data_IF_708881161306
#
_entry.id   IF_708881161306
#
_cell.length_a   1.000
_cell.length_b   1.000
_cell.length_c   1.000
_cell.angle_alpha   90.00
_cell.angle_beta   90.00
_cell.angle_gamma   90.00
#
_symmetry.space_group_name_H-M   'P 1'
#
loop_
_entity.id
_entity.type
_entity.pdbx_description
1 polymer ?
#
# COMPACT_ATOMS: atom_id res chain seq x y z
N UNK A 1 -8.05 -49.71 -62.36
CA UNK A 1 -7.07 -48.60 -62.40
C UNK A 1 -8.41 -47.14 -62.01
N UNK A 2 -7.98 -46.07 -61.74
CA UNK A 2 -7.34 -45.63 -60.72
C UNK A 2 -8.43 -45.15 -59.73
N UNK A 3 -8.19 -44.57 -58.66
CA UNK A 3 -8.12 -43.65 -57.68
C UNK A 3 -9.20 -42.37 -57.69
N UNK A 4 -9.88 -41.90 -56.70
CA UNK A 4 -10.13 -40.63 -56.28
C UNK A 4 -11.19 -40.69 -55.28
N UNK A 5 -10.84 -41.11 -53.82
CA UNK A 5 -10.31 -40.28 -52.46
C UNK A 5 -10.66 -38.95 -52.28
N UNK A 6 -12.05 -39.59 -51.32
CA UNK A 6 -12.38 -38.09 -50.83
C UNK A 6 -11.54 -37.31 -49.69
N UNK A 7 -11.86 -35.27 -50.29
CA UNK A 7 -10.63 -34.61 -49.30
C UNK A 7 -11.71 -33.85 -48.58
N UNK A 8 -12.85 -33.86 -48.71
CA UNK A 8 -13.64 -32.35 -47.86
C UNK A 8 -13.93 -32.84 -46.40
N UNK A 9 -14.02 -33.83 -46.22
CA UNK A 9 -14.74 -34.12 -44.39
C UNK A 9 -13.65 -33.79 -43.34
N UNK A 10 -12.20 -33.99 -43.57
CA UNK A 10 -11.22 -33.89 -43.06
C UNK A 10 -10.47 -32.42 -42.67
N UNK A 11 -10.73 -31.67 -43.75
CA UNK A 11 -10.60 -30.00 -43.56
C UNK A 11 -11.48 -29.30 -42.92
N UNK A 12 -12.84 -29.82 -42.59
CA UNK A 12 -13.94 -29.21 -41.71
C UNK A 12 -13.85 -29.66 -40.44
N UNK A 13 -13.35 -31.15 -40.15
CA UNK A 13 -13.54 -31.56 -38.21
C UNK A 13 -11.84 -31.09 -38.08
N UNK A 14 -11.17 -30.60 -39.08
CA UNK A 14 -9.98 -30.17 -38.44
C UNK A 14 -9.80 -28.41 -38.18
N UNK A 15 -10.75 -27.64 -38.64
CA UNK A 15 -11.02 -26.63 -38.44
C UNK A 15 -12.03 -26.18 -37.50
N UNK A 16 -12.79 -27.09 -37.23
CA UNK A 16 -13.48 -27.14 -35.43
C UNK A 16 -12.68 -27.41 -34.81
N UNK A 17 -12.19 -28.30 -34.58
CA UNK A 17 -10.85 -28.72 -33.37
C UNK A 17 -9.99 -27.50 -33.10
N UNK A 18 -9.09 -26.94 -34.18
CA UNK A 18 -8.59 -25.45 -34.33
C UNK A 18 -9.44 -24.47 -33.77
N UNK A 19 -10.56 -24.26 -33.91
CA UNK A 19 -11.31 -23.33 -33.64
C UNK A 19 -11.55 -23.78 -31.69
N UNK A 20 -11.82 -24.47 -31.25
CA UNK A 20 -11.97 -25.19 -30.04
C UNK A 20 -10.76 -25.37 -29.12
N UNK A 21 -10.19 -25.54 -29.89
CA UNK A 21 -8.33 -25.49 -29.34
C UNK A 21 -8.02 -24.57 -29.12
N UNK A 22 -8.20 -23.00 -30.02
CA UNK A 22 -7.78 -22.11 -29.89
C UNK A 22 -8.53 -21.32 -28.68
N UNK A 23 -9.67 -21.79 -28.51
CA UNK A 23 -10.58 -21.36 -27.85
C UNK A 23 -10.71 -21.06 -26.07
N UNK A 24 -10.09 -22.70 -26.18
CA UNK A 24 -9.32 -23.27 -24.76
C UNK A 24 -8.04 -22.77 -24.73
N UNK A 25 -6.73 -22.76 -25.48
CA UNK A 25 -6.05 -21.87 -24.92
C UNK A 25 -6.02 -20.52 -24.49
N UNK A 26 -7.20 -19.68 -25.36
CA UNK A 26 -7.35 -18.63 -25.34
C UNK A 26 -8.00 -18.16 -23.97
N UNK A 27 -8.96 -18.97 -23.64
CA UNK A 27 -9.45 -18.87 -22.08
C UNK A 27 -8.80 -19.44 -21.07
N UNK A 28 -7.31 -20.58 -20.93
CA UNK A 28 -6.55 -20.68 -20.07
C UNK A 28 -5.26 -19.69 -20.29
N UNK A 29 -5.12 -18.43 -21.21
CA UNK A 29 -4.19 -17.76 -20.82
C UNK A 29 -5.06 -16.12 -20.42
N UNK A 30 -5.89 -16.39 -20.59
CA UNK A 30 -7.17 -14.92 -19.32
C UNK A 30 -7.15 -15.54 -18.48
N UNK A 31 -7.24 -16.67 -18.23
CA UNK A 31 -7.34 -17.02 -16.35
C UNK A 31 -5.99 -17.24 -16.01
N UNK A 32 -4.93 -17.45 -16.85
CA UNK A 32 -3.44 -17.33 -16.09
C UNK A 32 -3.24 -15.98 -15.70
N UNK A 33 -3.62 -15.18 -16.46
CA UNK A 33 -3.22 -13.09 -16.50
C UNK A 33 -3.99 -12.91 -15.53
N UNK A 34 -5.44 -13.41 -15.39
CA UNK A 34 -6.13 -12.77 -14.23
C UNK A 34 -5.26 -13.42 -12.35
N UNK A 35 -5.14 -15.00 -12.73
CA UNK A 35 -4.38 -15.53 -11.39
C UNK A 35 -2.75 -14.67 -11.01
N UNK A 36 -2.38 -13.91 -12.10
CA UNK A 36 -1.26 -13.18 -11.87
C UNK A 36 -1.24 -11.98 -11.54
N UNK A 37 -3.07 -11.46 -11.43
CA UNK A 37 -3.11 -10.21 -10.70
C UNK A 37 -2.83 -10.49 -9.41
N UNK A 38 -2.34 -9.52 -8.42
CA UNK A 38 -2.31 -10.01 -7.10
C UNK A 38 -3.40 -9.53 -6.28
N UNK A 39 -4.40 -10.68 -6.08
CA UNK A 39 -5.20 -10.20 -5.03
C UNK A 39 -5.56 -9.44 -3.85
N UNK A 40 -4.48 -9.36 -3.55
CA UNK A 40 -3.90 -7.72 -2.55
C UNK A 40 -4.40 -6.30 -2.93
N UNK A 41 -4.34 -6.45 -3.85
CA UNK A 41 -5.04 -5.06 -5.38
C UNK A 41 -6.63 -4.77 -5.05
N UNK A 42 -7.35 -6.81 -5.27
CA UNK A 42 -8.53 -6.56 -6.03
C UNK A 42 -9.55 -6.38 -4.09
N UNK A 43 -9.34 -5.81 -3.08
CA UNK A 43 -9.82 -6.04 -1.79
C UNK A 43 -11.06 -6.49 -1.55
N UNK A 44 -10.99 -7.80 -2.10
CA UNK A 44 -12.21 -8.70 -2.53
C UNK A 44 -12.64 -9.31 -0.94
N UNK A 45 -11.91 -8.87 0.37
CA UNK A 45 -12.46 -9.07 1.83
C UNK A 45 -11.94 -8.15 2.33
N UNK A 46 -13.28 -8.04 3.27
CA UNK A 46 -13.51 -6.94 4.37
C UNK A 46 -12.35 -7.12 5.58
N UNK A 47 -11.87 -6.19 5.72
CA UNK A 47 -11.03 -6.47 6.98
C UNK A 47 -11.32 -7.49 8.34
N UNK A 48 -10.93 -8.65 8.66
CA UNK A 48 -11.35 -9.59 9.29
C UNK A 48 -11.24 -9.02 10.92
N UNK A 49 -10.63 -8.10 10.96
CA UNK A 49 -10.60 -7.90 12.55
C UNK A 49 -10.79 -5.77 12.73
N UNK A 50 -11.52 -5.22 14.17
CA UNK A 50 -11.99 -4.68 14.41
C UNK A 50 -11.11 -3.33 14.06
N UNK A 51 -11.41 -2.28 13.67
CA UNK A 51 -11.22 -1.10 13.15
C UNK A 51 -10.25 -0.68 14.19
N UNK A 52 -10.01 -0.61 15.39
CA UNK A 52 -9.12 -0.49 16.56
C UNK A 52 -7.64 -1.05 15.90
N UNK A 53 -7.86 -1.88 15.88
CA UNK A 53 -6.84 -2.69 15.69
C UNK A 53 -4.94 -2.42 14.57
N UNK A 54 -6.26 -1.77 13.29
CA UNK A 54 -5.36 -1.30 12.23
C UNK A 54 -4.97 0.29 12.85
N UNK A 55 -5.94 1.23 13.87
CA UNK A 55 -5.65 2.37 13.65
C UNK A 55 -4.45 1.95 15.22
N UNK A 56 -4.05 0.82 16.01
CA UNK A 56 -2.99 1.24 16.82
C UNK A 56 -1.61 1.62 15.87
N UNK A 57 -1.33 0.65 15.03
CA UNK A 57 0.20 1.16 14.52
C UNK A 57 0.07 2.35 13.48
N UNK A 58 -0.77 2.54 13.31
CA UNK A 58 -1.02 4.04 12.87
C UNK A 58 -0.85 5.26 13.38
N UNK A 59 -1.15 5.21 15.21
CA UNK A 59 -1.11 5.97 16.13
C UNK A 59 0.28 6.00 16.03
N UNK A 60 1.17 4.89 16.86
CA UNK A 60 2.29 4.68 16.61
C UNK A 60 3.38 5.35 15.43
N UNK A 61 3.19 5.50 14.41
CA UNK A 61 3.80 5.67 13.25
C UNK A 61 3.52 6.76 13.51
N UNK A 62 2.70 7.90 14.00
CA UNK A 62 2.63 9.13 14.27
C UNK A 62 3.20 9.71 15.38
N UNK A 63 3.45 8.79 16.37
CA UNK A 63 4.86 9.15 17.31
C UNK A 63 5.75 8.94 16.71
N UNK A 64 6.22 8.28 15.84
CA UNK A 64 7.41 7.83 14.82
C UNK A 64 7.94 8.79 14.37
N UNK A 65 6.67 9.57 13.32
CA UNK A 65 6.53 10.59 12.51
C UNK A 65 6.47 11.94 13.31
N UNK A 66 6.49 12.17 14.92
CA UNK A 66 7.22 13.25 15.63
C UNK A 66 8.31 13.50 16.02
N UNK A 67 8.72 11.71 16.35
CA UNK A 67 10.24 11.39 16.80
C UNK A 67 11.35 12.50 15.26
N UNK A 68 10.86 11.99 14.00
CA UNK A 68 12.09 12.45 13.21
C UNK A 68 11.68 14.03 12.72
N UNK A 69 10.70 14.20 13.19
CA UNK A 69 10.78 15.94 13.44
C UNK A 69 11.65 16.50 14.20
N UNK A 70 11.99 16.07 15.90
CA UNK A 70 12.70 16.35 16.72
C UNK A 70 14.03 16.24 16.67
N UNK A 71 14.74 14.99 15.93
CA UNK A 71 15.57 14.55 15.53
C UNK A 71 16.26 15.37 14.67
N UNK A 72 15.59 16.05 13.35
CA UNK A 72 16.15 16.82 12.55
C UNK A 72 16.84 17.54 12.81
N UNK A 73 16.32 19.24 12.90
CA UNK A 73 16.97 20.30 14.35
C UNK A 73 18.28 20.26 15.19
N UNK A 74 18.35 18.82 15.95
CA UNK A 74 19.80 18.79 16.41
C UNK A 74 21.18 17.91 15.51
N UNK A 75 20.79 18.82 14.32
CA UNK A 75 22.09 18.26 13.78
C UNK A 75 22.64 16.33 13.33
N UNK A 76 21.03 15.81 13.49
CA UNK A 76 20.83 14.86 13.70
C UNK A 76 21.31 14.12 12.01
N UNK A 77 22.29 13.38 11.35
CA UNK A 77 22.70 12.70 10.37
C UNK A 77 21.80 11.92 9.66
N UNK A 78 21.58 11.86 8.31
CA UNK A 78 20.68 10.91 7.44
C UNK A 78 20.00 9.46 7.90
N UNK A 79 21.52 8.82 8.79
CA UNK A 79 21.69 7.64 9.15
C UNK A 79 20.79 7.41 10.67
N UNK A 80 20.18 8.39 11.24
CA UNK A 80 19.07 7.97 12.20
C UNK A 80 17.64 8.45 12.26
N UNK A 81 17.52 8.91 10.55
CA UNK A 81 16.00 9.28 10.78
C UNK A 81 15.96 7.69 9.59
N UNK A 82 16.88 6.82 9.41
CA UNK A 82 16.45 5.63 8.84
C UNK A 82 15.72 4.23 9.34
N UNK A 83 16.09 4.25 10.52
CA UNK A 83 15.67 3.09 11.21
C UNK A 83 14.34 3.79 12.10
N UNK A 84 13.70 5.08 11.83
CA UNK A 84 12.26 5.25 12.10
C UNK A 84 11.40 4.71 10.62
N UNK A 85 11.84 5.37 10.07
CA UNK A 85 11.31 4.83 8.78
C UNK A 85 10.79 4.15 7.94
N UNK A 86 12.00 2.53 8.78
CA UNK A 86 11.76 1.15 8.84
C UNK A 86 10.68 0.84 9.75
N UNK A 87 10.84 1.67 10.29
CA UNK A 87 9.73 0.96 11.52
C UNK A 87 8.37 1.43 11.21
N UNK A 88 8.37 2.56 10.01
CA UNK A 88 7.04 3.53 10.02
C UNK A 88 6.14 2.31 8.62
N UNK A 89 7.32 1.99 7.68
CA UNK A 89 6.80 1.31 6.24
C UNK A 89 6.88 -0.23 6.52
N UNK A 90 7.70 -0.82 7.66
CA UNK A 90 7.75 -2.13 7.65
C UNK A 90 6.98 -2.73 9.48
N UNK A 91 7.55 -4.28 9.52
CA UNK A 91 6.83 -4.32 10.73
C UNK A 91 7.38 -3.53 12.05
N UNK A 92 6.35 -3.73 12.94
CA UNK A 92 5.02 -4.29 12.94
C UNK A 92 3.79 -3.17 12.54
N UNK A 93 4.67 -1.77 12.13
CA UNK A 93 3.84 -0.79 11.93
C UNK A 93 2.89 -0.74 10.52
N UNK A 94 3.45 -1.44 9.59
CA UNK A 94 3.13 -1.37 7.86
C UNK A 94 2.01 -0.38 7.73
N UNK A 95 2.46 0.80 7.49
CA UNK A 95 1.94 1.59 7.47
C UNK A 95 0.83 1.71 5.95
N UNK A 96 0.92 1.80 5.07
CA UNK A 96 0.19 1.47 3.82
C UNK A 96 -0.53 0.40 4.10
N UNK A 97 -0.45 -1.08 4.72
CA UNK A 97 -1.00 -1.79 4.89
C UNK A 97 -2.43 -1.54 5.90
N UNK A 98 -2.20 -1.05 7.00
CA UNK A 98 -3.51 -0.48 8.16
C UNK A 98 -4.09 0.59 7.86
N UNK A 99 -3.65 1.70 6.97
CA UNK A 99 -4.33 2.98 6.23
C UNK A 99 -5.23 2.07 5.64
N UNK A 100 -4.84 1.40 4.67
CA UNK A 100 -6.20 0.23 3.63
C UNK A 100 -7.21 -0.21 4.16
N UNK A 101 -6.29 -1.23 5.28
CA UNK A 101 -7.32 -2.13 5.63
C UNK A 101 -8.28 -0.58 6.94
N UNK A 102 -7.79 0.09 7.72
CA UNK A 102 -8.78 1.38 8.39
C UNK A 102 -9.71 1.93 7.29
N UNK A 103 -9.53 2.16 5.97
CA UNK A 103 -10.20 2.87 5.54
C UNK A 103 -11.37 1.79 4.77
N UNK A 104 -10.95 0.13 4.30
CA UNK A 104 -12.02 -0.88 4.36
C UNK A 104 -12.93 -0.55 5.59
N UNK A 105 -12.49 -0.21 6.28
CA UNK A 105 -13.47 -0.47 7.77
C UNK A 105 -15.07 0.41 8.02
N UNK A 106 -14.86 1.42 6.55
CA UNK A 106 -15.71 2.55 6.85
C UNK A 106 -17.22 1.99 5.58
N UNK A 107 -18.16 2.17 6.72
CA UNK A 107 -19.53 2.15 6.25
C UNK A 107 -19.83 3.04 4.82
N UNK A 108 -19.74 4.30 4.69
CA UNK A 108 -19.96 4.52 3.09
C UNK A 108 -18.80 4.80 2.48
N UNK A 109 -19.26 4.52 1.20
CA UNK A 109 -18.60 4.30 0.15
C UNK A 109 -17.45 6.01 -0.09
N UNK A 110 -18.29 7.01 0.35
CA UNK A 110 -17.62 8.53 0.11
C UNK A 110 -16.75 9.01 1.29
N UNK A 111 -16.40 7.88 2.65
CA UNK A 111 -15.89 8.35 3.23
C UNK A 111 -14.51 7.64 3.02
N UNK A 112 -14.90 5.88 2.52
CA UNK A 112 -13.72 4.89 1.77
C UNK A 112 -12.99 5.73 1.11
N UNK A 113 -13.74 6.39 -0.01
CA UNK A 113 -12.89 7.19 -0.95
C UNK A 113 -11.93 7.72 -0.45
N UNK A 114 -12.71 9.22 0.18
CA UNK A 114 -11.55 9.89 0.81
C UNK A 114 -10.60 9.02 1.89
N UNK A 115 -11.12 8.65 2.97
CA UNK A 115 -9.71 7.87 3.96
C UNK A 115 -8.58 6.95 2.38
N UNK A 116 -9.30 6.74 1.35
CA UNK A 116 -8.14 6.03 0.91
C UNK A 116 -7.43 7.07 -0.32
N UNK A 117 -7.96 8.30 -0.04
CA UNK A 117 -6.96 9.27 -1.05
C UNK A 117 -6.31 10.16 0.02
N UNK A 118 -6.42 10.36 1.42
CA UNK A 118 -5.51 10.60 2.37
C UNK A 118 -4.74 9.82 2.19
N UNK A 119 -4.79 8.53 2.89
CA UNK A 119 -4.18 7.33 3.31
C UNK A 119 -3.13 7.33 1.85
N UNK A 120 -3.43 7.59 0.88
CA UNK A 120 -2.03 7.69 -0.26
C UNK A 120 -1.20 8.67 -0.48
N UNK A 121 -1.83 9.68 -0.16
CA UNK A 121 -1.15 10.94 0.64
C UNK A 121 0.27 10.88 1.26
N UNK A 122 -0.88 10.07 2.80
CA UNK A 122 0.29 9.80 3.60
C UNK A 122 1.80 8.90 3.52
N UNK A 123 1.13 7.92 2.62
CA UNK A 123 2.57 6.81 1.96
C UNK A 123 3.40 7.59 1.12
N UNK A 124 2.63 8.34 0.27
CA UNK A 124 3.66 9.00 -0.87
C UNK A 124 4.76 10.49 0.16
N UNK A 125 3.94 10.75 1.04
CA UNK A 125 5.36 11.92 1.84
C UNK A 125 6.17 10.59 2.29
N UNK A 126 5.72 9.45 3.16
CA UNK A 126 6.69 8.63 3.93
C UNK A 126 7.99 7.89 2.44
N UNK A 127 7.20 7.51 2.13
CA UNK A 127 8.01 6.72 0.40
C UNK A 127 9.12 8.15 -0.14
N UNK A 128 8.55 9.14 -0.41
CA UNK A 128 9.57 10.36 -1.00
C UNK A 128 10.73 10.18 -0.10
N UNK A 129 10.59 10.33 0.96
CA UNK A 129 11.84 9.88 2.05
C UNK A 129 12.69 9.17 1.79
N UNK A 130 11.70 7.49 1.66
CA UNK A 130 12.76 6.63 1.09
C UNK A 130 13.83 6.91 -0.09
N UNK A 131 12.72 7.41 -1.55
CA UNK A 131 13.03 7.76 -2.77
C UNK A 131 14.70 8.10 -2.82
N UNK A 132 15.56 9.17 -1.32
CA UNK A 132 16.43 10.18 -1.40
C UNK A 132 17.61 9.71 -0.79
N UNK A 133 17.29 7.93 -1.01
CA UNK A 133 18.57 6.94 0.07
C UNK A 133 19.79 6.58 -1.16
N UNK A 134 19.96 7.20 -2.32
CA UNK A 134 21.25 7.19 -2.84
C UNK A 134 21.84 8.23 -3.54
N UNK A 135 21.64 9.41 -2.76
CA UNK A 135 21.77 10.95 -3.27
C UNK A 135 23.72 11.22 -2.66
N UNK A 136 24.14 11.60 -4.08
CA UNK A 136 25.98 11.89 -3.61
C UNK A 136 25.69 12.77 -1.99
N UNK A 137 26.95 12.43 -1.44
CA UNK A 137 26.66 13.40 0.00
C UNK A 137 27.48 15.05 -0.44
N UNK A 138 27.30 15.46 -1.18
CA UNK A 138 27.87 16.62 -0.81
C UNK A 138 27.10 17.11 0.78
N UNK A 139 27.77 18.01 0.86
CA UNK A 139 27.01 19.11 2.28
C UNK A 139 25.67 19.89 1.91
N UNK A 140 25.85 20.83 0.99
CA UNK A 140 24.79 21.04 0.62
C UNK A 140 23.63 20.68 -0.08
N UNK A 141 24.04 19.41 -0.40
CA UNK A 141 22.87 18.13 -1.04
C UNK A 141 22.11 17.23 0.06
N UNK A 142 23.32 16.99 0.88
CA UNK A 142 22.48 16.58 2.48
C UNK A 142 21.59 17.68 3.73
N UNK A 143 21.75 18.96 3.75
CA UNK A 143 21.16 19.75 4.14
C UNK A 143 19.47 19.79 3.34
N UNK A 144 19.91 20.04 1.99
CA UNK A 144 18.24 20.33 1.32
C UNK A 144 17.85 18.47 1.50
N UNK A 145 18.24 17.99 1.57
CA UNK A 145 17.76 16.20 2.00
C UNK A 145 16.99 16.22 3.20
N UNK A 146 17.75 17.09 4.17
CA UNK A 146 16.93 17.14 5.44
C UNK A 146 15.74 17.63 5.57
N UNK A 147 15.81 19.37 5.39
CA UNK A 147 14.24 20.07 4.80
C UNK A 147 13.59 19.83 4.23
N UNK A 148 13.88 19.29 2.95
CA UNK A 148 13.08 17.94 2.46
C UNK A 148 12.06 17.02 3.56
N UNK A 149 13.12 16.29 4.07
CA UNK A 149 12.80 14.89 4.71
C UNK A 149 11.57 15.48 5.61
N UNK A 150 12.19 16.79 6.41
CA UNK A 150 11.34 17.34 7.53
C UNK A 150 10.08 17.82 7.02
N UNK A 151 9.83 18.57 6.00
CA UNK A 151 8.74 18.82 5.35
C UNK A 151 7.90 17.72 4.54
N UNK A 152 8.02 16.58 4.25
CA UNK A 152 7.20 15.61 3.92
C UNK A 152 6.83 14.74 5.53
N UNK A 153 8.09 15.37 6.28
CA UNK A 153 7.59 14.21 7.92
C UNK A 153 6.19 14.77 8.43
N UNK A 154 6.07 16.07 8.36
CA UNK A 154 5.15 17.41 8.79
C UNK A 154 3.94 16.98 8.05
N UNK A 155 3.89 16.68 6.67
CA UNK A 155 2.98 16.53 5.78
C UNK A 155 2.40 15.49 6.06
N UNK A 156 3.08 14.31 6.35
CA UNK A 156 2.42 13.28 6.63
C UNK A 156 1.86 13.09 7.81
N UNK A 157 2.38 13.83 9.20
CA UNK A 157 1.66 13.90 9.97
C UNK A 157 -0.13 14.53 9.92
N UNK A 158 0.15 15.46 9.28
CA UNK A 158 -1.00 16.31 9.00
C UNK A 158 -2.03 15.25 8.68
N UNK A 159 -1.40 14.74 7.74
CA UNK A 159 -2.86 13.81 6.35
C UNK A 159 -3.16 12.51 7.26
N UNK A 160 -1.88 12.05 8.50
CA UNK A 160 -2.23 11.16 9.17
C UNK A 160 -3.31 11.45 9.83
N UNK A 161 -2.86 12.52 11.13
CA UNK A 161 -4.30 13.04 11.69
C UNK A 161 -5.60 13.14 11.43
N UNK A 162 -5.49 13.46 9.68
CA UNK A 162 -6.99 13.94 8.87
C UNK A 162 -7.56 12.67 8.75
N UNK A 163 -6.74 11.56 8.30
CA UNK A 163 -7.03 10.17 8.01
C UNK A 163 -7.87 9.45 9.22
N UNK A 164 -6.95 10.16 10.48
CA UNK A 164 -7.42 9.29 11.86
C UNK A 164 -8.71 10.45 12.14
N UNK A 165 -9.00 11.54 11.67
CA UNK A 165 -10.39 12.26 12.15
C UNK A 165 -11.39 12.14 11.72
N UNK A 166 -11.31 11.29 10.52
CA UNK A 166 -12.32 10.35 9.45
C UNK A 166 -13.13 8.85 9.87
N UNK A 167 -11.82 8.65 11.15
CA UNK A 167 -12.69 7.22 12.15
C UNK A 167 -13.25 7.40 13.27
N UNK A 168 -14.20 6.50 12.72
CA UNK A 168 -15.12 6.77 14.41
C UNK A 168 -14.42 7.12 15.66
N UNK A 169 -14.50 8.08 16.70
CA UNK A 169 -13.87 8.31 17.45
C UNK A 169 -13.96 7.56 18.77
N UNK A 170 -14.95 6.10 19.16
CA UNK A 170 -14.78 5.34 19.98
C UNK A 170 -13.91 4.40 19.22
N UNK A 171 -13.65 3.77 17.96
CA UNK A 171 -12.26 3.24 17.70
C UNK A 171 -11.23 4.07 18.03
N UNK A 172 -11.29 4.87 17.73
CA UNK A 172 -10.17 6.10 17.85
C UNK A 172 -9.33 5.99 19.34
N UNK A 173 -10.24 6.00 20.31
CA UNK A 173 -10.36 5.92 21.80
C UNK A 173 -10.01 4.77 22.17
N UNK A 174 -10.80 3.30 21.87
CA UNK A 174 -9.96 2.55 21.69
C UNK A 174 -8.69 1.97 21.56
N UNK A 175 -8.04 2.45 20.26
CA UNK A 175 -6.69 2.50 19.61
C UNK A 175 -5.61 3.13 20.30
N UNK A 176 -6.19 4.42 21.36
CA UNK A 176 -5.48 4.92 22.04
C UNK A 176 -5.12 4.63 23.38
N UNK A 177 -6.60 3.68 23.96
CA UNK A 177 -6.24 3.18 25.17
C UNK A 177 -5.16 1.66 25.20
N UNK A 178 -5.57 1.08 23.76
CA UNK A 178 -4.82 0.31 23.44
C UNK A 178 -3.03 0.28 23.06
N UNK A 179 -3.29 1.74 22.88
CA UNK A 179 -1.58 2.09 22.71
C UNK A 179 -0.91 2.16 24.07
N UNK A 180 -1.69 3.03 25.22
CA UNK A 180 -0.90 3.11 26.18
C UNK A 180 -0.84 2.02 26.73
N UNK A 181 -1.43 1.08 26.84
CA UNK A 181 -1.07 -0.14 27.34
C UNK A 181 0.08 -1.45 27.48
N UNK A 182 1.02 -0.63 25.74
CA UNK A 182 1.74 -1.46 25.31
C UNK A 182 3.00 -0.90 25.45
N UNK A 183 4.22 -1.80 26.22
CA UNK A 183 4.97 -1.24 26.63
C UNK A 183 6.22 -0.81 24.55
N UNK A 184 7.10 0.27 25.25
CA UNK A 184 7.55 0.53 24.03
C UNK A 184 8.53 0.20 23.12
#
# INVERSE_FOLDING_TARGET
MPQENEPESNAEELDVVKRRLLLGLLGTAALCAFALVPTQQLQLGKPSKPLFFYLVPLLRSQQLLAEVEQLVPEGSSVVALRPLLDRILGPPNNLQQNLRDAAACLTTPRDVATAEAIGRDVYEYVQYFESMRGAPRDGAVSARYILFSLNSAKAAQVKLQQFLDLMPADQREAAAMQMASLPF
#
